data_IF_933620769951
#
_entry.id   IF_933620769951
#
_cell.length_a   1.000
_cell.length_b   1.000
_cell.length_c   1.000
_cell.angle_alpha   90.00
_cell.angle_beta   90.00
_cell.angle_gamma   90.00
#
_symmetry.space_group_name_H-M   'P 1'
#
loop_
_entity.id
_entity.type
_entity.pdbx_description
1 polymer ?
#
# COMPACT_ATOMS: atom_id res chain seq x y z
N UNK A 1 7.36 -13.81 -10.81
CA UNK A 1 6.90 -14.69 -9.58
C UNK A 1 7.03 -14.71 -8.42
N UNK A 2 5.68 -13.78 -8.06
CA UNK A 2 5.54 -13.86 -6.39
C UNK A 2 4.06 -13.71 -5.80
N UNK A 3 3.04 -14.72 -6.11
CA UNK A 3 2.22 -14.45 -6.06
C UNK A 3 1.60 -14.42 -4.12
N UNK A 4 1.85 -13.42 -3.46
CA UNK A 4 1.34 -13.42 -2.07
C UNK A 4 -0.18 -13.78 -2.27
N UNK A 5 -0.29 -14.09 -1.01
CA UNK A 5 -2.28 -15.21 -0.81
C UNK A 5 -2.42 -13.60 -0.36
N UNK A 6 -3.80 -13.57 -0.79
CA UNK A 6 -4.78 -12.65 -0.94
C UNK A 6 -5.35 -13.03 0.26
N UNK A 7 -5.01 -12.28 1.60
CA UNK A 7 -5.92 -12.09 2.39
C UNK A 7 -7.16 -11.39 1.93
N UNK A 8 -8.20 -11.32 1.33
CA UNK A 8 -9.57 -10.71 0.68
C UNK A 8 -9.63 -9.03 0.87
N UNK A 9 -9.12 -8.63 0.39
CA UNK A 9 -9.16 -7.34 0.25
C UNK A 9 -8.38 -6.07 1.33
N UNK A 10 -6.86 -7.16 1.60
CA UNK A 10 -5.66 -6.84 2.19
C UNK A 10 -4.67 -6.87 1.07
N UNK A 11 -3.51 -6.05 0.82
CA UNK A 11 -2.36 -6.15 -0.19
C UNK A 11 -0.87 -6.03 0.66
N UNK A 12 0.09 -6.02 0.95
CA UNK A 12 1.80 -5.81 1.42
C UNK A 12 2.03 -4.46 0.94
N UNK A 13 2.27 -3.59 1.47
CA UNK A 13 3.72 -3.01 0.82
C UNK A 13 3.93 -2.71 0.11
N UNK A 14 4.86 -4.19 -0.61
CA UNK A 14 5.11 -4.18 -2.09
C UNK A 14 4.27 -3.96 -3.06
N UNK A 15 3.34 -4.98 -3.24
CA UNK A 15 1.97 -4.88 -3.87
C UNK A 15 0.92 -3.40 -4.17
N UNK A 16 1.43 -2.88 -2.78
CA UNK A 16 0.64 -1.52 -3.10
C UNK A 16 1.18 -0.52 -3.81
N UNK A 17 3.37 -0.75 -3.64
CA UNK A 17 4.01 0.24 -4.72
C UNK A 17 4.06 -0.27 -5.69
N UNK A 18 3.90 -1.42 -6.14
CA UNK A 18 3.84 -1.82 -7.60
C UNK A 18 2.47 -1.54 -8.41
N UNK A 19 1.60 -1.06 -7.42
CA UNK A 19 -0.17 -0.87 -8.10
C UNK A 19 -0.43 1.09 -8.07
N UNK A 20 0.86 1.45 -6.88
CA UNK A 20 0.74 2.85 -7.17
C UNK A 20 1.86 3.51 -7.97
N UNK A 21 2.60 2.37 -8.73
CA UNK A 21 3.62 2.65 -9.67
C UNK A 21 5.03 3.72 -8.67
N UNK A 22 5.02 3.38 -7.27
CA UNK A 22 6.31 3.90 -6.85
C UNK A 22 7.17 3.34 -6.13
N UNK A 23 8.08 3.44 -5.29
CA UNK A 23 8.83 3.43 -4.22
C UNK A 23 8.40 2.49 -3.14
N UNK A 24 8.72 1.77 -2.83
CA UNK A 24 8.07 1.15 -1.34
C UNK A 24 8.21 2.24 0.15
N UNK A 25 9.44 3.09 -0.21
CA UNK A 25 9.61 4.10 0.60
C UNK A 25 8.62 4.89 0.53
N UNK A 26 8.30 5.33 -0.61
CA UNK A 26 7.01 6.30 -0.97
C UNK A 26 5.77 5.90 -0.09
N UNK A 27 5.51 4.76 0.12
CA UNK A 27 4.49 3.88 0.65
C UNK A 27 4.68 4.13 2.20
N UNK A 28 6.14 4.02 2.41
CA UNK A 28 6.25 3.91 3.55
C UNK A 28 6.42 5.96 4.21
N UNK A 29 6.36 7.11 3.23
CA UNK A 29 6.05 8.25 3.39
C UNK A 29 4.57 8.36 3.78
N UNK A 30 3.64 8.09 2.96
CA UNK A 30 2.30 7.59 2.99
C UNK A 30 1.29 7.53 4.01
N UNK A 31 2.12 6.25 4.75
CA UNK A 31 1.72 6.47 6.53
C UNK A 31 1.82 7.33 7.08
N UNK A 32 3.30 7.93 6.98
CA UNK A 32 3.32 9.02 7.84
C UNK A 32 2.55 10.30 7.75
N UNK A 33 2.23 10.65 6.20
CA UNK A 33 1.73 11.86 6.16
C UNK A 33 -0.34 11.62 6.58
N UNK A 34 -0.16 9.97 7.15
CA UNK A 34 -1.51 9.86 7.60
C UNK A 34 -2.30 9.65 5.70
N UNK A 35 -1.71 9.23 4.85
CA UNK A 35 -2.81 9.12 3.59
C UNK A 35 -3.22 7.46 3.35
N UNK A 36 -2.59 6.63 4.39
CA UNK A 36 -2.77 5.50 3.92
C UNK A 36 -2.75 4.77 5.18
N UNK A 37 -3.84 4.20 5.23
CA UNK A 37 -3.59 2.88 6.94
C UNK A 37 -2.85 2.01 6.88
N UNK A 38 -1.92 2.13 8.20
CA UNK A 38 -1.44 0.68 8.30
C UNK A 38 -1.79 0.02 9.31
N UNK A 39 -2.31 -1.43 8.84
CA UNK A 39 -3.16 -2.56 9.23
C UNK A 39 -1.68 -3.42 9.86
N UNK A 40 -1.81 -3.87 11.36
CA UNK A 40 -0.58 -4.21 11.49
C UNK A 40 -0.90 -5.65 12.30
N UNK A 41 -0.67 -7.10 11.70
CA UNK A 41 -1.15 -7.94 11.92
C UNK A 41 -0.36 -8.76 13.96
N UNK A 42 -1.73 -8.89 14.57
CA UNK A 42 -1.23 -8.68 16.03
C UNK A 42 -0.24 -10.19 15.86
N UNK A 43 0.26 -10.74 15.28
CA UNK A 43 0.51 -12.37 15.39
C UNK A 43 2.17 -11.78 14.78
N UNK A 44 1.95 -11.04 14.13
CA UNK A 44 3.49 -10.91 12.88
C UNK A 44 3.33 -9.67 13.21
N UNK A 45 4.27 -8.59 14.07
CA UNK A 45 4.30 -7.17 13.77
C UNK A 45 5.30 -6.61 13.21
N UNK A 46 6.30 -7.81 12.12
CA UNK A 46 6.79 -6.88 11.32
C UNK A 46 5.98 -7.27 9.63
N UNK A 47 4.85 -7.75 9.57
CA UNK A 47 3.94 -7.65 8.05
C UNK A 47 2.69 -6.32 8.47
N UNK A 48 3.42 -5.45 7.74
CA UNK A 48 2.10 -4.64 7.62
C UNK A 48 1.42 -4.54 6.29
N UNK A 49 0.00 -4.42 6.46
CA UNK A 49 -1.21 -4.65 5.51
C UNK A 49 -1.95 -3.94 5.49
N UNK A 50 -2.41 -2.90 3.94
CA UNK A 50 -3.14 -2.07 3.40
C UNK A 50 -4.22 -2.85 3.13
N UNK A 51 -5.14 -2.03 3.21
CA UNK A 51 -6.48 -2.03 2.45
C UNK A 51 -6.43 -1.68 0.85
N UNK A 52 -6.64 -2.92 -0.16
CA UNK A 52 -6.67 -2.66 -1.10
C UNK A 52 -7.48 -1.69 -1.39
N UNK A 53 -8.68 -1.33 -1.19
CA UNK A 53 -9.85 -0.15 -1.34
C UNK A 53 -8.58 1.68 -1.22
N UNK A 54 -8.02 1.15 -0.32
CA UNK A 54 -7.51 2.71 0.33
C UNK A 54 -6.94 3.28 -0.78
N UNK A 55 -5.87 1.52 -1.44
CA UNK A 55 -4.57 2.15 -2.28
C UNK A 55 -5.19 2.69 -3.68
N UNK A 56 -6.63 1.88 -4.34
CA UNK A 56 -7.49 2.04 -5.26
C UNK A 56 -7.92 3.75 -5.18
N UNK A 57 -8.46 3.81 -4.10
CA UNK A 57 -8.89 5.66 -3.68
C UNK A 57 -7.80 6.69 -4.26
N UNK A 58 -6.42 6.16 -3.84
CA UNK A 58 -5.80 7.10 -3.84
C UNK A 58 -5.08 7.17 -5.89
N UNK A 59 -5.35 5.85 -6.05
CA UNK A 59 -5.52 6.03 -8.03
C UNK A 59 -6.19 7.10 -8.49
N UNK A 60 -6.95 6.85 -8.37
CA UNK A 60 -8.49 7.99 -8.59
C UNK A 60 -8.90 9.38 -8.15
N UNK A 61 -7.37 9.58 -6.93
CA UNK A 61 -7.00 11.04 -7.29
C UNK A 61 -5.92 11.64 -8.59
N UNK A 62 -6.36 12.93 -8.70
CA UNK A 62 -5.67 13.25 -9.73
C UNK A 62 -4.33 12.68 -9.73
N UNK A 63 -3.37 12.18 -10.60
CA UNK A 63 -2.13 11.87 -11.01
C UNK A 63 -1.25 13.24 -10.96
N UNK A 64 -0.88 13.80 -10.07
CA UNK A 64 0.08 14.78 -10.95
C UNK A 64 1.63 14.48 -11.17
N UNK A 65 1.43 14.18 -12.58
CA UNK A 65 2.10 13.69 -13.69
C UNK A 65 3.72 15.18 -13.12
N UNK A 66 4.76 14.50 -13.11
CA UNK A 66 5.94 15.25 -12.42
C UNK A 66 7.36 14.54 -13.06
N UNK A 67 7.23 14.42 -14.28
CA UNK A 67 8.13 15.42 -14.98
C UNK A 67 10.00 15.19 -15.11
#
# INVERSE_FOLDING_TARGET
MTRTENHEGFITIKEAADMLGVVPMTVYRMFDRGQLNKHKDRRNNYSVWIKQEEVEALLVGPQIESR
#
